data_IF_737188258530
#
_entry.id   IF_737188258530
#
_cell.length_a   1.000
_cell.length_b   1.000
_cell.length_c   1.000
_cell.angle_alpha   90.00
_cell.angle_beta   90.00
_cell.angle_gamma   90.00
#
_symmetry.space_group_name_H-M   'P 1'
#
loop_
_entity.id
_entity.type
_entity.pdbx_description
1 polymer ?
#
# COMPACT_ATOMS: atom_id res chain seq x y z
N UNK A 1 11.48 9.38 -9.44
CA UNK A 1 10.33 8.53 -9.14
C UNK A 1 9.25 8.96 -9.87
N UNK A 2 8.88 8.26 -11.20
CA UNK A 2 7.09 8.33 -11.92
C UNK A 2 6.30 7.88 -10.59
N UNK A 3 4.85 8.26 -11.42
CA UNK A 3 3.55 7.62 -10.40
C UNK A 3 3.32 6.43 -10.14
N UNK A 4 4.20 5.46 -11.59
CA UNK A 4 4.32 3.76 -11.11
C UNK A 4 5.27 3.38 -10.05
N UNK A 5 6.34 3.75 -10.22
CA UNK A 5 7.60 3.61 -9.54
C UNK A 5 7.16 3.86 -7.97
N UNK A 6 6.26 5.07 -8.27
CA UNK A 6 6.07 5.46 -6.27
C UNK A 6 5.03 4.40 -6.00
N UNK A 7 3.94 3.78 -7.06
CA UNK A 7 3.05 2.64 -6.84
C UNK A 7 3.34 1.53 -6.11
N UNK A 8 4.84 1.01 -7.36
CA UNK A 8 4.98 -0.20 -7.12
C UNK A 8 5.69 -0.07 -5.45
N UNK A 9 6.63 1.13 -5.66
CA UNK A 9 7.34 1.01 -3.96
C UNK A 9 6.39 0.87 -2.45
N UNK A 10 5.34 1.26 -2.85
CA UNK A 10 4.21 1.87 -2.01
C UNK A 10 3.59 0.28 -1.49
N UNK A 11 3.12 -0.44 -2.58
CA UNK A 11 3.42 -1.87 -2.89
C UNK A 11 3.86 -2.89 -1.81
N UNK A 12 5.73 -2.29 -2.28
CA UNK A 12 6.27 -3.16 -1.97
C UNK A 12 6.83 -3.72 -0.64
N UNK A 13 6.58 -2.22 0.20
CA UNK A 13 6.93 -2.01 1.54
C UNK A 13 5.67 -2.38 2.21
N UNK A 14 4.67 -3.08 1.98
CA UNK A 14 3.20 -3.24 2.08
C UNK A 14 3.39 -3.92 3.67
N UNK A 15 4.06 -5.06 3.37
CA UNK A 15 4.36 -6.36 4.61
C UNK A 15 5.11 -5.80 5.74
N UNK A 16 5.51 -5.05 5.66
CA UNK A 16 6.32 -4.55 7.06
C UNK A 16 5.32 -3.23 7.80
N UNK A 17 4.54 -3.04 6.92
CA UNK A 17 3.47 -1.82 7.43
C UNK A 17 2.58 -3.03 7.95
N UNK A 18 1.74 -3.49 7.27
CA UNK A 18 0.77 -4.67 7.83
C UNK A 18 1.37 -5.00 9.26
N UNK A 19 2.19 -5.71 9.01
CA UNK A 19 3.35 -6.75 10.36
C UNK A 19 3.53 -5.68 11.43
N UNK A 20 3.57 -4.72 11.37
CA UNK A 20 3.83 -3.61 12.41
C UNK A 20 2.40 -2.92 12.95
N UNK A 21 1.49 -2.86 12.04
CA UNK A 21 0.31 -2.68 12.48
C UNK A 21 -0.51 -3.44 13.25
N UNK A 22 -0.29 -4.92 12.83
CA UNK A 22 -0.52 -6.10 13.74
C UNK A 22 -0.13 -6.71 14.90
N UNK A 23 1.23 -6.02 15.06
CA UNK A 23 2.20 -6.60 16.22
C UNK A 23 1.72 -5.06 17.53
N UNK A 24 0.95 -4.39 17.14
CA UNK A 24 0.85 -2.86 17.73
C UNK A 24 -0.84 -2.95 17.89
N UNK A 25 -1.61 -4.44 17.76
CA UNK A 25 -2.89 -4.15 17.57
C UNK A 25 -3.71 -2.99 17.09
N UNK A 26 -3.13 -2.47 16.01
CA UNK A 26 -3.68 -1.14 15.50
C UNK A 26 -4.55 -1.46 14.26
N UNK A 27 -6.05 -1.66 14.46
CA UNK A 27 -6.69 -1.84 13.60
C UNK A 27 -6.83 -0.63 12.67
N UNK A 28 -7.09 0.34 13.01
CA UNK A 28 -7.28 1.39 12.12
C UNK A 28 -5.78 1.81 11.14
N UNK A 29 -4.61 1.79 11.79
CA UNK A 29 -3.72 2.02 10.81
C UNK A 29 -3.91 0.68 9.70
N UNK A 30 -3.77 -0.56 10.07
CA UNK A 30 -4.26 -1.77 9.26
C UNK A 30 -5.26 -1.58 8.04
N UNK A 31 -6.39 -1.00 8.32
CA UNK A 31 -7.32 -1.14 7.30
C UNK A 31 -7.12 0.47 6.63
N UNK A 32 -6.12 1.79 7.26
CA UNK A 32 -5.68 2.61 6.31
C UNK A 32 -5.05 1.83 5.73
N UNK A 33 -4.08 1.37 5.69
CA UNK A 33 -2.99 0.85 5.10
C UNK A 33 -3.59 -0.10 4.04
N UNK A 34 -4.73 -1.08 3.90
CA UNK A 34 -5.24 -1.74 3.42
C UNK A 34 -5.68 -1.06 2.26
N UNK A 35 -6.43 0.22 2.53
CA UNK A 35 -7.51 0.74 1.20
C UNK A 35 -6.23 1.57 0.82
N UNK A 36 -5.30 2.16 1.56
CA UNK A 36 -4.15 2.74 0.27
C UNK A 36 -3.57 2.02 -0.69
N UNK A 37 -3.51 0.61 -0.24
CA UNK A 37 -3.15 -0.79 -1.14
C UNK A 37 -3.66 -0.89 -2.13
N UNK A 38 -5.22 -0.85 -1.99
CA UNK A 38 -6.01 -0.83 -3.30
C UNK A 38 -6.09 0.43 -4.07
N UNK A 39 -5.55 2.00 -3.71
CA UNK A 39 -5.65 2.79 -4.39
C UNK A 39 -4.10 2.73 -5.28
N UNK A 40 -3.02 2.40 -4.79
CA UNK A 40 -2.09 2.25 -5.58
C UNK A 40 -2.09 1.05 -6.84
N UNK A 41 -3.27 -0.19 -6.14
CA UNK A 41 -2.96 -1.28 -7.20
C UNK A 41 -4.40 -0.59 -8.26
N UNK A 42 -5.44 0.05 -8.20
CA UNK A 42 -5.90 1.04 -9.01
C UNK A 42 -5.46 2.03 -9.66
N UNK A 43 -4.24 2.62 -9.13
CA UNK A 43 -3.57 3.51 -9.92
C UNK A 43 -2.39 3.06 -10.97
N UNK A 44 -2.14 1.90 -10.50
CA UNK A 44 -0.53 0.79 -11.33
C UNK A 44 -1.97 0.27 -12.78
N UNK A 45 -3.01 0.15 -12.28
CA UNK A 45 -3.90 -0.47 -13.59
C UNK A 45 -4.27 0.63 -14.87
N UNK A 46 -4.19 1.95 -14.05
CA UNK A 46 -4.30 3.23 -15.17
C UNK A 46 -3.11 3.29 -16.08
N UNK A 47 -1.74 3.43 -15.41
CA UNK A 47 -0.55 3.32 -15.77
C UNK A 47 0.32 1.94 -16.88
N UNK A 48 -0.61 0.96 -16.31
CA UNK A 48 -0.39 -0.22 -17.46
C UNK A 48 -0.81 -0.38 -18.93
N UNK A 49 -1.64 0.81 -19.21
CA UNK A 49 -2.14 1.25 -20.45
C UNK A 49 -1.24 2.00 -21.76
#
# INVERSE_FOLDING_TARGET
MNAEGFCEKQTACRPDGRRNAGDRADLKAFEFAEQELANYREMLKRYAV
#
